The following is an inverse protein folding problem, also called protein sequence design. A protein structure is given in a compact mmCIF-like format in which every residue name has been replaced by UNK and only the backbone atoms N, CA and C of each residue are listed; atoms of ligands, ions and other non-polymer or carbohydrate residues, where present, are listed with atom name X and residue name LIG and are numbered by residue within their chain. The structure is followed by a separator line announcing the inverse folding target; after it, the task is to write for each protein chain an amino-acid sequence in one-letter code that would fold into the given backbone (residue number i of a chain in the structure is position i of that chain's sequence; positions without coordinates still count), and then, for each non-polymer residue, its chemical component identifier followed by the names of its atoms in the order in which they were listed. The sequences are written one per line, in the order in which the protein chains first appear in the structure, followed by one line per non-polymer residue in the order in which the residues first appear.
data_IF_792746982682
#
_entry.id   IF_792746982682
#
_cell.length_a   1.000
_cell.length_b   1.000
_cell.length_c   1.000
_cell.angle_alpha   90.00
_cell.angle_beta   90.00
_cell.angle_gamma   90.00
#
_symmetry.space_group_name_H-M   'P 1'
#
loop_
_entity.id
_entity.type
_entity.pdbx_description
1 polymer ?
#
# COMPACT_ATOMS: atom_id res chain seq x y z
N UNK A 1 -8.59 -6.04 -2.35
CA UNK A 1 -8.03 -7.04 -1.47
C UNK A 1 -9.19 -7.77 -0.88
N UNK A 2 -9.05 -9.20 -0.65
CA UNK A 2 -9.43 -9.73 0.08
C UNK A 2 -9.57 -9.55 1.87
N UNK A 3 -10.24 -9.85 2.55
CA UNK A 3 -10.54 -9.92 4.22
C UNK A 3 -9.09 -10.60 5.17
N UNK A 4 -8.38 -10.25 5.30
CA UNK A 4 -7.51 -10.93 6.06
C UNK A 4 -6.14 -11.10 5.65
N UNK A 5 -6.07 -10.28 4.57
CA UNK A 5 -4.92 -10.54 3.60
C UNK A 5 -3.65 -9.63 3.90
N UNK A 6 -2.90 -9.53 3.16
CA UNK A 6 -1.52 -8.93 3.25
C UNK A 6 -0.44 -9.04 2.37
N UNK A 7 0.38 -7.90 1.81
CA UNK A 7 1.07 -7.88 0.83
C UNK A 7 2.64 -8.15 1.94
N UNK A 8 3.46 -9.04 1.25
CA UNK A 8 5.07 -8.71 1.59
C UNK A 8 5.47 -7.52 2.16
N UNK A 9 6.53 -7.32 2.65
CA UNK A 9 7.19 -5.95 2.97
C UNK A 9 7.97 -6.05 2.21
N UNK A 10 7.81 -4.37 1.42
CA UNK A 10 8.64 -4.48 0.45
C UNK A 10 8.69 -3.40 0.16
N UNK A 11 9.93 -2.60 -0.87
CA UNK A 11 10.43 -1.11 -1.01
C UNK A 11 10.27 -1.24 -2.68
N UNK A 12 10.11 0.04 -3.34
CA UNK A 12 10.54 -0.02 -4.35
C UNK A 12 11.91 1.34 -4.85
N UNK A 13 12.76 0.71 -5.35
CA UNK A 13 14.25 1.83 -5.23
C UNK A 13 13.85 3.10 -5.90
N UNK A 14 12.95 3.34 -6.89
CA UNK A 14 13.02 3.89 -7.65
C UNK A 14 10.93 4.86 -8.15
N UNK A 15 10.32 4.11 -7.42
CA UNK A 15 9.05 4.53 -8.02
C UNK A 15 8.91 4.68 -7.06
N UNK A 16 7.89 5.84 -7.05
CA UNK A 16 6.80 6.22 -5.84
C UNK A 16 5.52 5.74 -6.18
N UNK A 17 4.85 5.72 -4.85
CA UNK A 17 3.29 5.01 -5.05
C UNK A 17 1.62 5.48 -4.57
N UNK A 18 0.89 5.87 -5.38
CA UNK A 18 -0.73 6.52 -4.21
C UNK A 18 -1.34 5.54 -4.88
N UNK A 19 -1.96 5.23 -3.26
CA UNK A 19 -3.16 4.32 -3.42
C UNK A 19 -4.19 5.32 -2.52
N UNK A 20 -5.11 5.10 -3.24
CA UNK A 20 -6.33 5.39 -3.12
C UNK A 20 -7.57 4.68 -2.80
N UNK A 21 -8.65 4.44 -1.22
CA UNK A 21 -9.03 3.74 -1.54
C UNK A 21 -10.56 3.98 -1.69
N UNK A 22 -11.07 3.11 -2.75
CA UNK A 22 -12.68 3.46 -2.92
C UNK A 22 -13.63 2.85 -1.90
N UNK A 23 -13.14 1.52 -1.42
CA UNK A 23 -14.08 1.56 -0.43
C UNK A 23 -13.58 0.29 1.01
N UNK A 24 -14.01 0.94 1.99
CA UNK A 24 -13.56 0.37 3.34
C UNK A 24 -12.26 0.50 3.53
N UNK A 25 -11.38 -0.13 4.44
CA UNK A 25 -10.73 0.80 5.41
C UNK A 25 -9.08 0.17 5.30
N UNK A 26 -7.31 0.16 4.65
CA UNK A 26 -7.05 -0.79 5.03
C UNK A 26 -5.89 0.32 5.70
N UNK A 27 -4.70 -1.29 5.90
CA UNK A 27 -3.73 -0.50 6.99
C UNK A 27 -2.46 -0.43 6.23
N UNK A 28 -1.67 0.34 6.64
CA UNK A 28 -0.16 0.43 6.17
C UNK A 28 0.92 0.65 7.11
N UNK A 29 1.64 -0.22 6.87
CA UNK A 29 2.97 0.01 7.59
C UNK A 29 3.81 0.53 6.68
N UNK A 30 4.70 1.97 7.34
CA UNK A 30 5.55 2.57 6.02
C UNK A 30 6.74 3.01 6.99
N UNK A 31 8.09 1.90 7.10
CA UNK A 31 9.16 2.59 8.31
C UNK A 31 8.78 2.08 9.52
N UNK A 32 8.12 0.84 9.36
CA UNK A 32 7.53 0.35 10.83
C UNK A 32 6.46 1.27 11.42
N UNK A 33 6.09 2.72 11.18
CA UNK A 33 4.60 3.31 11.67
C UNK A 33 3.35 2.73 10.55
N UNK A 34 2.30 2.50 11.60
CA UNK A 34 1.09 2.18 10.88
C UNK A 34 0.23 3.16 11.11
N UNK A 35 0.11 3.02 9.40
CA UNK A 35 -1.28 4.33 9.46
C UNK A 35 -2.66 3.82 9.05
N UNK A 36 -3.81 4.11 9.25
CA UNK A 36 -4.92 4.09 8.97
C UNK A 36 -5.72 4.62 7.70
N UNK A 37 -5.68 4.38 6.60
CA UNK A 37 -6.45 4.92 5.55
C UNK A 37 -7.86 4.41 5.00
N UNK A 38 -8.66 5.11 5.22
CA UNK A 38 -10.32 4.82 5.33
C UNK A 38 -10.89 5.20 3.99
N UNK A 39 -12.22 4.89 3.45
CA UNK A 39 -12.43 4.76 2.37
C UNK A 39 -12.65 6.64 1.87
N UNK A 40 -12.50 6.80 0.78
CA UNK A 40 -12.07 8.26 -0.05
C UNK A 40 -11.10 9.03 0.89
N UNK A 41 -9.82 8.40 1.26
CA UNK A 41 -8.60 8.83 1.62
C UNK A 41 -7.74 8.12 0.63
N UNK A 42 -6.37 9.15 0.86
CA UNK A 42 -5.13 8.50 -0.19
C UNK A 42 -3.90 8.38 0.60
N UNK A 43 -2.34 7.80 0.34
CA UNK A 43 -1.42 7.93 0.69
C UNK A 43 -0.53 7.83 -0.34
N UNK A 44 0.29 8.80 -0.16
CA UNK A 44 1.43 8.97 -0.86
C UNK A 44 2.41 7.96 -0.78
N UNK A 45 3.35 7.36 -0.92
CA UNK A 45 4.71 6.24 -0.77
C UNK A 45 5.74 6.92 -1.45
N UNK A 46 6.70 7.26 -0.93
CA UNK A 46 7.59 7.47 -1.80
C UNK A 46 8.86 7.00 -1.82
N UNK A 47 9.52 6.97 -2.71
CA UNK A 47 10.43 5.97 -3.34
C UNK A 47 11.38 5.48 -1.98
N UNK A 48 11.86 4.13 -2.44
CA UNK A 48 12.74 3.97 -0.97
C UNK A 48 11.93 3.43 0.56
N UNK A 49 10.87 4.15 0.74
CA UNK A 49 10.10 3.57 1.57
C UNK A 49 10.07 2.04 1.63
N UNK A 50 9.78 1.54 3.32
CA UNK A 50 9.50 -0.01 2.97
C UNK A 50 8.16 0.25 3.56
N UNK A 51 7.14 -0.22 2.68
CA UNK A 51 5.87 -0.53 3.19
C UNK A 51 4.97 -1.94 2.82
N UNK A 52 3.66 -2.28 3.62
CA UNK A 52 2.66 -3.27 3.24
C UNK A 52 1.77 -2.37 3.24
N UNK A 53 0.74 -2.41 2.86
CA UNK A 53 -1.12 -2.59 2.42
C UNK A 53 -1.63 -3.92 2.91
N UNK A 54 -2.31 -3.53 3.94
CA UNK A 54 -2.85 -5.01 4.62
C UNK A 54 -4.36 -4.44 4.67
N UNK A 55 -5.44 -5.61 4.81
CA UNK A 55 -6.69 -5.98 5.37
C UNK A 55 -6.76 -6.34 6.39
N UNK A 56 -6.86 -5.63 7.49
CA UNK A 56 -7.11 -6.35 8.97
C UNK A 56 -8.49 -6.24 9.14
N UNK A 57 -9.51 -5.75 7.99
CA UNK A 57 -10.41 -6.33 8.16
C UNK A 57 -11.50 -7.12 8.17
N UNK A 58 -12.71 -7.41 8.18
CA UNK A 58 -14.10 -8.83 7.80
C UNK A 58 -14.21 -8.41 6.11
N UNK A 59 -13.85 -7.55 5.39
CA UNK A 59 -14.81 -7.51 4.38
C UNK A 59 -13.50 -7.28 3.30
N UNK A 60 -14.09 -7.52 1.64
CA UNK A 60 -13.23 -7.09 0.72
C UNK A 60 -12.70 -5.15 0.74
N UNK A 61 -11.33 -4.72 0.74
CA UNK A 61 -11.37 -3.72 0.58
C UNK A 61 -10.84 -3.27 -1.56
N UNK A 62 -10.91 -2.14 -1.97
CA UNK A 62 -11.17 -1.84 -2.72
C UNK A 62 -10.72 -0.15 -3.35
N UNK A 63 -9.94 -0.25 -3.71
CA UNK A 63 -8.64 0.57 -4.03
C UNK A 63 -7.42 0.88 -5.30
N UNK A 64 -7.26 1.95 -5.65
CA UNK A 64 -6.53 2.30 -6.86
C UNK A 64 -5.38 2.55 -5.91
N UNK A 65 -4.21 1.70 -7.40
CA UNK A 65 -2.90 2.10 -6.88
C UNK A 65 -2.06 2.94 -8.51
N UNK A 66 -1.67 3.88 -8.43
CA UNK A 66 -1.10 4.73 -8.96
C UNK A 66 0.45 4.54 -8.94
N UNK A 67 1.96 4.00 -9.51
CA UNK A 67 3.12 3.95 -9.31
C UNK A 67 3.99 5.23 -10.39
N UNK A 68 5.11 5.49 -10.23
CA UNK A 68 5.86 6.49 -11.16
C UNK A 68 6.98 6.28 -10.75
N UNK A 69 7.81 6.11 -11.78
CA UNK A 69 8.19 5.78 -12.75
C UNK A 69 7.41 4.38 -12.84
N UNK A 70 7.67 3.42 -13.81
CA UNK A 70 7.14 2.30 -13.79
C UNK A 70 7.65 0.98 -12.65
N UNK A 71 7.12 0.27 -12.07
CA UNK A 71 7.55 -0.27 -11.15
C UNK A 71 8.46 -2.15 -11.52
N UNK A 72 8.55 -1.76 -12.95
CA UNK A 72 9.14 -3.11 -13.51
C UNK A 72 10.93 -3.50 -13.22
N UNK A 73 11.09 -4.66 -12.42
CA UNK A 73 12.33 -4.30 -12.02
C UNK A 73 12.73 -3.63 -10.80
N UNK A 74 11.81 -2.99 -10.16
CA UNK A 74 12.22 -2.25 -9.27
C UNK A 74 11.85 -2.24 -7.44
N UNK A 75 11.45 -3.86 -7.72
CA UNK A 75 10.34 -4.29 -6.29
C UNK A 75 11.68 -5.06 -5.31
N UNK A 76 12.10 -4.93 -3.86
CA UNK A 76 12.84 -5.46 -3.17
C UNK A 76 12.00 -5.46 -1.97
N UNK A 77 12.01 -6.82 -1.83
CA UNK A 77 11.18 -7.55 -0.77
C UNK A 77 12.47 -7.58 0.63
N UNK A 78 11.73 -7.27 2.04
CA UNK A 78 12.43 -7.59 3.41
C UNK A 78 11.88 -8.39 3.67
#
# INVERSE_FOLDING_TARGET
MPAGTAEALHYHQFAQQFFFILKGTATFEIEGETIIVNEQEGIHILAGKAHRISNNTSTAIEFILSSQPSTAADRINV
#
